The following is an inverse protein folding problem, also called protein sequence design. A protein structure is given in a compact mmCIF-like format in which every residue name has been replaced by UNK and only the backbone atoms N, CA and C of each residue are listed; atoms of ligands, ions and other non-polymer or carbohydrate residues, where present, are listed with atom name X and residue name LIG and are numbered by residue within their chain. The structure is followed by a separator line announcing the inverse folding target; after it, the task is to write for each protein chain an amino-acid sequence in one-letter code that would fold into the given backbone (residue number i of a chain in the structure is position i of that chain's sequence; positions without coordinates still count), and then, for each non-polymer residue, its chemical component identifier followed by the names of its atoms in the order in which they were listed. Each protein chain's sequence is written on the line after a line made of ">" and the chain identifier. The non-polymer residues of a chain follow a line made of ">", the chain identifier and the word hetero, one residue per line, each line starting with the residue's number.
data_IF_045493583622
#
_entry.id   IF_045493583622
#
_cell.length_a   1.000
_cell.length_b   1.000
_cell.length_c   1.000
_cell.angle_alpha   90.00
_cell.angle_beta   90.00
_cell.angle_gamma   90.00
#
_symmetry.space_group_name_H-M   'P 1'
#
loop_
_entity.id
_entity.type
_entity.pdbx_description
1 polymer ?
#
# COMPACT_ATOMS: atom_id res chain seq x y z
N UNK A 1 1.99 6.35 -21.32
CA UNK A 1 3.78 5.78 -21.73
C UNK A 1 5.14 7.11 -20.96
N UNK A 2 4.96 6.05 -19.40
CA UNK A 2 6.14 6.91 -19.26
C UNK A 2 7.57 6.75 -19.27
N UNK A 3 8.38 6.53 -19.63
CA UNK A 3 9.57 6.68 -20.02
C UNK A 3 10.74 5.98 -18.80
N UNK A 4 10.47 4.60 -18.39
CA UNK A 4 11.41 3.75 -17.47
C UNK A 4 12.49 4.56 -17.52
N UNK A 5 13.18 5.62 -17.14
CA UNK A 5 14.82 5.50 -17.02
C UNK A 5 14.94 5.38 -15.66
N UNK A 6 15.23 3.98 -16.10
CA UNK A 6 16.06 2.97 -15.37
C UNK A 6 17.63 3.77 -15.14
N UNK A 7 18.48 3.98 -13.52
CA UNK A 7 19.55 4.38 -13.24
C UNK A 7 20.64 4.54 -14.29
N UNK A 8 20.98 4.51 -15.43
CA UNK A 8 21.91 3.77 -16.33
C UNK A 8 23.03 4.15 -16.04
N UNK A 9 23.18 5.37 -15.28
CA UNK A 9 24.59 5.85 -15.21
C UNK A 9 25.54 4.55 -13.80
N UNK A 10 26.03 3.53 -14.34
CA UNK A 10 26.91 3.09 -13.06
C UNK A 10 27.37 3.47 -11.87
N UNK A 11 27.65 5.06 -12.22
CA UNK A 11 28.60 5.40 -10.71
C UNK A 11 27.38 6.21 -9.78
N UNK A 12 26.51 6.81 -10.94
CA UNK A 12 25.00 6.98 -10.20
C UNK A 12 24.78 5.85 -9.29
N UNK A 13 24.15 4.94 -9.95
CA UNK A 13 23.61 3.86 -9.15
C UNK A 13 24.55 2.95 -7.63
N UNK A 14 26.00 2.83 -7.77
CA UNK A 14 27.04 2.83 -7.28
C UNK A 14 26.95 4.00 -5.32
N UNK A 15 26.48 5.17 -5.82
CA UNK A 15 26.37 6.76 -5.19
C UNK A 15 24.87 6.00 -4.66
N UNK A 16 24.30 6.07 -5.01
CA UNK A 16 23.34 5.61 -4.32
C UNK A 16 22.60 4.78 -3.63
N UNK A 17 23.15 3.34 -4.03
CA UNK A 17 23.06 2.69 -2.95
C UNK A 17 24.20 2.11 -1.69
N UNK A 18 25.05 3.41 -2.10
CA UNK A 18 26.03 3.54 -0.84
C UNK A 18 25.44 4.12 0.01
N UNK A 19 24.04 5.13 -0.01
CA UNK A 19 23.82 6.03 0.74
C UNK A 19 22.25 5.57 1.48
N UNK A 20 22.40 5.74 2.79
CA UNK A 20 21.47 5.51 3.36
C UNK A 20 19.88 6.32 3.40
N UNK A 21 19.18 5.40 3.28
CA UNK A 21 17.74 5.59 2.73
C UNK A 21 17.42 6.42 4.04
N UNK A 22 17.76 6.69 5.27
CA UNK A 22 17.53 7.13 6.24
C UNK A 22 17.63 9.01 6.20
N UNK A 23 18.77 9.03 5.59
CA UNK A 23 19.08 10.94 5.03
C UNK A 23 18.62 10.77 4.39
N UNK A 24 18.04 10.43 3.16
CA UNK A 24 17.38 10.83 2.09
C UNK A 24 15.74 11.05 2.34
N UNK A 25 15.24 10.32 3.44
CA UNK A 25 13.95 10.15 3.89
C UNK A 25 13.35 9.98 5.26
N UNK A 26 14.09 11.15 5.68
CA UNK A 26 14.00 11.49 7.23
C UNK A 26 12.22 11.22 7.76
N UNK A 27 11.68 10.91 6.98
CA UNK A 27 10.16 11.18 7.29
C UNK A 27 9.02 10.11 6.52
N UNK A 28 8.43 9.65 6.39
CA UNK A 28 7.41 8.97 5.62
C UNK A 28 5.96 8.73 5.97
N UNK A 29 5.00 9.14 5.24
CA UNK A 29 3.62 8.64 5.11
C UNK A 29 3.34 7.14 4.95
N UNK A 30 2.49 6.82 6.25
CA UNK A 30 1.57 5.57 6.18
C UNK A 30 0.32 5.68 6.07
N UNK A 31 -0.55 5.01 5.39
CA UNK A 31 -1.97 4.86 5.30
C UNK A 31 -2.32 4.51 6.31
N UNK A 32 -3.20 5.10 7.29
CA UNK A 32 -3.91 3.68 8.61
C UNK A 32 -5.56 3.96 8.02
N UNK A 33 -5.57 2.91 7.66
CA UNK A 33 -7.09 2.00 7.60
C UNK A 33 -7.69 2.17 8.98
N UNK A 34 -8.98 2.64 9.27
CA UNK A 34 -9.16 2.78 10.87
C UNK A 34 -10.58 1.95 10.62
N UNK A 35 -10.75 1.83 9.63
CA UNK A 35 -12.07 0.74 9.08
C UNK A 35 -13.13 1.93 9.31
N UNK A 36 -14.67 1.18 8.53
CA UNK A 36 -15.74 2.32 8.11
C UNK A 36 -16.13 2.48 10.02
N UNK A 37 -16.79 3.54 9.88
CA UNK A 37 -17.20 4.95 8.92
C UNK A 37 -15.93 5.81 8.74
N UNK A 38 -14.87 5.25 9.41
CA UNK A 38 -13.34 6.07 9.20
C UNK A 38 -13.09 6.28 7.87
N UNK A 39 -12.35 7.64 7.86
CA UNK A 39 -11.70 7.93 6.84
C UNK A 39 -10.47 7.43 6.84
N UNK A 40 -10.01 6.41 5.84
CA UNK A 40 -8.59 6.64 5.64
C UNK A 40 -7.33 7.57 5.66
N UNK A 41 -6.76 7.74 6.79
CA UNK A 41 -5.81 8.66 7.31
C UNK A 41 -4.64 8.86 6.46
N UNK A 42 -3.72 9.90 6.22
CA UNK A 42 -2.16 10.01 5.91
C UNK A 42 -1.61 10.02 7.46
N UNK A 43 -0.90 8.99 8.20
CA UNK A 43 -0.13 9.31 9.59
C UNK A 43 1.27 9.52 8.43
N UNK A 44 1.64 11.05 9.47
CA UNK A 44 3.09 11.31 9.16
C UNK A 44 4.19 10.57 9.85
N UNK A 45 5.12 9.02 9.41
CA UNK A 45 5.95 8.97 10.37
C UNK A 45 7.27 9.70 9.98
N UNK A 46 8.38 10.09 11.63
CA UNK A 46 9.12 10.75 11.51
C UNK A 46 10.48 9.60 12.12
N UNK A 47 11.11 9.41 11.46
CA UNK A 47 13.00 8.29 12.24
C UNK A 47 13.88 8.54 13.13
N UNK A 48 13.48 10.29 13.75
CA UNK A 48 14.24 10.84 14.77
C UNK A 48 12.88 10.20 15.85
N UNK A 49 11.73 10.18 15.38
CA UNK A 49 10.71 10.24 17.01
C UNK A 49 10.66 8.60 17.17
N UNK A 50 11.34 8.37 18.44
CA UNK A 50 11.32 7.14 19.39
C UNK A 50 9.96 6.14 19.11
N UNK A 51 8.69 6.73 18.70
CA UNK A 51 7.43 5.44 18.56
C UNK A 51 7.36 5.63 17.06
N UNK A 52 8.16 6.28 15.86
CA UNK A 52 7.86 5.99 15.05
C UNK A 52 8.65 5.45 14.21
N UNK A 53 10.14 5.38 14.90
CA UNK A 53 11.35 4.60 14.54
C UNK A 53 10.95 3.14 14.07
N UNK A 54 10.72 2.25 14.61
CA UNK A 54 11.02 0.75 14.20
C UNK A 54 10.17 0.48 12.88
N UNK A 55 8.57 1.50 13.03
CA UNK A 55 7.97 1.50 11.99
C UNK A 55 7.91 2.15 10.62
N UNK A 56 8.93 3.12 10.74
CA UNK A 56 9.03 3.84 9.91
C UNK A 56 10.41 3.20 9.21
N UNK A 57 11.53 2.37 9.95
CA UNK A 57 12.84 1.59 9.43
C UNK A 57 11.98 0.22 8.76
N UNK A 58 10.80 -0.37 8.99
CA UNK A 58 10.16 -1.41 8.13
C UNK A 58 10.28 -1.23 6.99
N UNK A 59 8.82 0.34 6.80
CA UNK A 59 9.03 0.65 5.93
C UNK A 59 9.72 1.24 4.63
N UNK A 60 10.70 1.54 5.14
CA UNK A 60 12.17 2.21 4.61
C UNK A 60 12.97 0.59 4.02
N UNK A 61 12.53 -0.09 4.26
CA UNK A 61 13.38 -1.48 4.30
C UNK A 61 12.22 -2.74 3.82
N UNK A 62 11.28 -2.32 3.73
CA UNK A 62 9.92 -3.56 3.60
C UNK A 62 10.55 -4.35 2.33
N UNK A 63 11.04 -3.84 1.61
CA UNK A 63 10.78 -4.17 0.04
C UNK A 63 10.04 -4.12 -0.89
N UNK A 64 8.73 -3.27 -0.14
CA UNK A 64 7.67 -2.98 -0.78
C UNK A 64 7.89 -2.62 -2.19
N UNK A 65 8.53 -1.66 -2.53
CA UNK A 65 9.22 -1.00 -3.78
C UNK A 65 9.82 -2.18 -4.83
N UNK A 66 10.83 -2.81 -3.97
CA UNK A 66 10.88 -4.18 -5.26
C UNK A 66 10.14 -5.37 -5.70
N UNK A 67 9.11 -5.08 -4.98
CA UNK A 67 8.36 -6.10 -5.15
C UNK A 67 7.22 -5.28 -6.22
N UNK A 68 7.07 -4.07 -5.76
CA UNK A 68 6.41 -3.18 -7.02
C UNK A 68 6.99 -2.97 -8.27
N UNK A 69 8.21 -2.75 -8.28
CA UNK A 69 8.90 -3.17 -9.73
C UNK A 69 9.02 -4.19 -10.28
N UNK A 70 9.06 -5.52 -9.62
CA UNK A 70 9.40 -6.87 -10.37
C UNK A 70 7.83 -7.22 -10.39
N UNK A 71 6.79 -6.24 -9.88
CA UNK A 71 5.52 -6.59 -11.02
C UNK A 71 5.35 -5.71 -11.70
N UNK A 72 6.60 -5.43 -12.57
CA UNK A 72 6.09 -4.01 -13.32
C UNK A 72 5.32 -3.34 -13.84
N UNK A 73 5.29 -2.59 -12.38
CA UNK A 73 4.53 -1.47 -11.55
C UNK A 73 3.16 -1.52 -12.24
N UNK A 74 2.70 -2.34 -11.44
CA UNK A 74 1.10 -3.01 -12.04
C UNK A 74 0.20 -1.61 -12.19
N UNK A 75 -0.45 -0.98 -13.45
CA UNK A 75 -1.62 0.08 -13.45
C UNK A 75 -2.75 -0.30 -13.28
N UNK A 76 -3.19 -1.70 -13.37
CA UNK A 76 -4.33 -2.65 -12.87
C UNK A 76 -4.85 -3.34 -11.90
N UNK A 77 -5.84 -3.26 -11.22
CA UNK A 77 -6.17 -4.14 -10.05
C UNK A 77 -7.56 -5.08 -10.57
N UNK A 78 -7.21 -6.21 -10.20
CA UNK A 78 -8.46 -7.24 -10.33
C UNK A 78 -8.89 -8.03 -9.28
N UNK A 79 -10.40 -7.93 -8.71
CA UNK A 79 -10.57 -9.10 -7.39
C UNK A 79 -10.31 -10.17 -7.67
N UNK A 80 -9.96 -11.40 -6.82
CA UNK A 80 -10.56 -12.79 -7.23
C UNK A 80 -10.36 -13.38 -6.01
N UNK A 81 -11.93 -13.98 -6.22
CA UNK A 81 -12.59 -14.81 -5.09
C UNK A 81 -11.67 -15.76 -4.81
N UNK A 82 -11.37 -16.26 -3.75
CA UNK A 82 -11.36 -17.52 -3.43
C UNK A 82 -12.56 -18.90 -3.18
N UNK A 83 -12.00 -19.86 -2.78
CA UNK A 83 -12.95 -21.05 -1.90
C UNK A 83 -13.42 -20.51 -1.02
N UNK A 84 -12.08 -20.30 -0.03
CA UNK A 84 -12.68 -19.82 1.11
C UNK A 84 -13.60 -18.85 1.55
N UNK A 85 -14.01 -18.21 0.43
CA UNK A 85 -14.79 -16.87 0.79
C UNK A 85 -13.86 -15.82 1.05
N UNK A 86 -12.80 -15.66 0.97
CA UNK A 86 -11.66 -14.34 0.78
C UNK A 86 -12.06 -14.35 -0.39
N UNK A 87 -11.40 -12.45 -0.49
CA UNK A 87 -11.29 -12.18 -1.80
C UNK A 87 -10.11 -11.53 -1.74
N UNK A 88 -9.31 -11.71 -2.64
CA UNK A 88 -8.17 -10.85 -2.91
C UNK A 88 -7.94 -9.74 -3.96
N UNK A 89 -7.22 -9.25 -3.85
CA UNK A 89 -6.79 -7.83 -5.35
C UNK A 89 -5.42 -8.18 -5.77
N UNK A 90 -5.30 -8.76 -6.93
CA UNK A 90 -4.60 -8.94 -8.18
C UNK A 90 -3.96 -8.15 -8.97
N UNK A 91 -2.37 -7.89 -8.67
CA UNK A 91 -1.75 -6.85 -9.58
C UNK A 91 -1.73 -7.57 -10.62
N UNK A 92 -2.55 -7.29 -11.84
CA UNK A 92 -2.48 -8.65 -13.15
C UNK A 92 -2.00 -10.08 -13.05
N UNK A 93 -2.12 -10.67 -14.42
CA UNK A 93 -2.01 -12.03 -14.75
C UNK A 93 -0.98 -12.39 -14.91
N UNK A 94 0.22 -11.75 -13.83
CA UNK A 94 1.52 -12.73 -14.63
C UNK A 94 2.22 -13.25 -13.49
N UNK A 95 3.18 -14.28 -13.58
CA UNK A 95 3.53 -15.03 -12.36
C UNK A 95 4.72 -13.98 -11.34
N UNK A 96 4.83 -12.69 -11.15
CA UNK A 96 4.97 -11.77 -10.51
C UNK A 96 3.87 -11.09 -9.82
N UNK A 97 3.06 -11.41 -10.38
CA UNK A 97 1.55 -10.33 -9.79
C UNK A 97 1.47 -10.16 -8.09
N UNK A 98 1.79 -9.03 -7.43
CA UNK A 98 1.16 -9.19 -6.27
C UNK A 98 -0.71 -8.81 -5.94
N UNK A 99 -0.22 -9.76 -4.94
CA UNK A 99 -1.81 -10.41 -4.45
C UNK A 99 -1.85 -9.92 -2.95
N UNK A 100 -3.02 -9.31 -2.37
CA UNK A 100 -3.14 -8.95 -1.05
C UNK A 100 -5.01 -9.16 -0.73
N UNK A 101 -5.16 -9.88 0.80
CA UNK A 101 -6.79 -9.90 1.17
C UNK A 101 -7.19 -8.14 0.67
N UNK A 102 -8.53 -8.87 0.46
CA UNK A 102 -9.31 -7.28 0.10
C UNK A 102 -10.15 -7.03 1.84
N UNK A 103 -10.28 -5.96 2.56
CA UNK A 103 -10.92 -5.70 3.56
C UNK A 103 -12.27 -6.33 3.68
N UNK A 104 -12.84 -6.96 4.39
CA UNK A 104 -14.26 -7.54 4.17
C UNK A 104 -15.13 -5.90 3.95
N UNK A 105 -16.22 -6.46 3.24
CA UNK A 105 -16.85 -4.82 2.99
C UNK A 105 -17.58 -4.79 4.95
N UNK A 106 -17.72 -3.37 5.35
CA UNK A 106 -18.66 -3.52 5.98
C UNK A 106 -20.11 -3.65 5.58
N UNK A 107 -20.92 -4.46 6.66
CA UNK A 107 -22.21 -5.16 6.04
C UNK A 107 -22.96 -3.68 5.84
N UNK A 108 -23.44 -3.70 4.49
CA UNK A 108 -24.22 -1.99 4.37
C UNK A 108 -25.56 -2.51 5.58
N UNK A 109 -25.32 -1.45 6.00
CA UNK A 109 -26.67 -1.11 7.15
C UNK A 109 -27.94 -0.47 6.00
N UNK A 110 -28.88 -1.50 5.95
CA UNK A 110 -30.07 -1.39 5.14
C UNK A 110 -30.56 0.13 6.27
N UNK A 111 -30.65 1.01 5.18
CA UNK A 111 -31.06 2.34 5.86
C UNK A 111 -32.49 2.69 4.82
N UNK A 112 -33.29 1.53 5.35
CA UNK A 112 -34.58 1.57 5.13
C UNK A 112 -35.64 0.72 5.90
N UNK A 113 -35.19 0.94 7.28
CA UNK A 113 -35.77 0.67 8.86
C UNK A 113 -37.14 2.45 9.26
N UNK A 114 -36.81 3.12 8.88
CA UNK A 114 -37.31 4.54 9.09
C UNK A 114 -38.10 4.95 8.65
N UNK A 115 -39.63 4.48 7.63
CA UNK A 115 -40.47 5.20 7.00
C UNK A 115 -41.79 4.52 7.02
N UNK A 116 -42.37 3.65 8.42
CA UNK A 116 -43.88 3.40 8.49
C UNK A 116 -44.24 3.31 9.64
N UNK A 117 -44.46 4.56 10.62
CA UNK A 117 -46.02 4.22 11.28
C UNK A 117 -46.02 5.65 11.52
N UNK A 118 -46.88 6.20 10.84
CA UNK A 118 -47.86 7.38 11.50
C UNK A 118 -49.63 7.22 10.89
N UNK A 119 -50.35 6.25 11.59
CA UNK A 119 -51.76 6.70 11.65
C UNK A 119 -52.45 6.02 12.92
#
# INVERSE_FOLDING_TARGET
>A
MEEQRDLTDPLLREALLNVRREVLLPRAYVRRDAGYPEPVVLQLLGGAHPQDREEWLDLMYSGASERWVRAGRPESYRPEPAADGRQYVCSGQSAAALAWESPKPAESVDENEGERTNE
#
